data_IF_286366227767
#
_entry.id   IF_286366227767
#
_cell.length_a   1.000
_cell.length_b   1.000
_cell.length_c   1.000
_cell.angle_alpha   90.00
_cell.angle_beta   90.00
_cell.angle_gamma   90.00
#
_symmetry.space_group_name_H-M   'P 1'
#
loop_
_entity.id
_entity.type
_entity.pdbx_description
1 polymer ?
#
# COMPACT_ATOMS: atom_id res chain seq x y z
N UNK A 1 11.15 37.38 43.07
CA UNK A 1 10.16 38.40 42.29
C UNK A 1 10.37 37.12 41.07
N UNK A 2 9.51 36.74 40.25
CA UNK A 2 9.26 35.70 38.74
C UNK A 2 9.98 34.81 38.50
N UNK A 3 9.59 33.85 38.99
CA UNK A 3 10.17 32.10 38.29
C UNK A 3 9.14 31.74 37.40
N UNK A 4 9.08 31.64 36.10
CA UNK A 4 7.79 30.55 35.28
C UNK A 4 8.70 29.80 34.68
N UNK A 5 8.71 28.52 34.96
CA UNK A 5 8.53 27.51 33.99
C UNK A 5 7.16 26.09 33.48
N UNK A 6 7.12 26.23 32.48
CA UNK A 6 6.67 24.50 32.71
C UNK A 6 5.13 24.06 32.28
N UNK A 7 4.85 23.67 31.23
CA UNK A 7 4.14 22.62 30.90
C UNK A 7 2.87 21.82 31.54
N UNK A 8 1.77 21.33 30.73
CA UNK A 8 0.60 20.78 30.51
C UNK A 8 -1.07 20.71 30.26
N UNK A 9 -1.05 20.71 28.65
CA UNK A 9 -1.71 19.55 28.43
C UNK A 9 -2.72 18.66 29.39
N UNK A 10 -3.91 19.07 28.85
CA UNK A 10 -5.47 17.52 29.64
C UNK A 10 -5.83 17.90 27.83
N UNK A 11 -5.54 16.76 27.44
CA UNK A 11 -6.34 15.27 27.67
C UNK A 11 -7.90 15.71 28.23
N UNK A 12 -8.66 15.13 27.36
CA UNK A 12 -10.42 15.09 27.55
C UNK A 12 -10.08 13.61 26.37
N UNK A 13 -10.01 12.42 27.51
CA UNK A 13 -10.28 11.38 26.85
C UNK A 13 -12.14 11.06 27.56
N UNK A 14 -12.88 10.65 26.01
CA UNK A 14 -14.35 10.60 26.39
C UNK A 14 -14.50 9.40 26.94
N UNK A 15 -14.93 9.12 28.48
CA UNK A 15 -15.16 7.50 29.25
C UNK A 15 -16.62 7.58 29.00
N UNK A 16 -17.00 6.95 28.29
CA UNK A 16 -18.27 6.16 28.23
C UNK A 16 -18.43 5.27 29.31
N UNK A 17 -18.92 5.91 30.66
CA UNK A 17 -19.24 5.09 31.60
C UNK A 17 -20.62 4.07 30.83
N UNK A 18 -20.52 2.87 31.05
CA UNK A 18 -21.85 2.01 30.98
C UNK A 18 -21.98 2.04 32.28
N UNK A 19 -23.48 2.16 32.93
CA UNK A 19 -24.19 2.50 34.15
C UNK A 19 -24.67 0.85 34.13
N UNK A 20 -24.34 -0.47 34.58
CA UNK A 20 -25.20 -1.24 35.00
C UNK A 20 -24.62 -1.85 36.74
N UNK A 21 -26.19 -1.40 37.21
CA UNK A 21 -26.15 -2.22 38.38
C UNK A 21 -27.90 -2.42 38.33
N UNK A 22 -28.47 -3.24 38.76
CA UNK A 22 -28.70 -4.61 39.34
C UNK A 22 -29.75 -4.00 40.07
N UNK A 23 -30.88 -4.55 40.36
CA UNK A 23 -31.61 -4.99 41.06
C UNK A 23 -31.47 -5.93 42.45
N UNK A 24 -31.01 -5.73 43.55
CA UNK A 24 -31.23 -6.45 45.15
C UNK A 24 -31.79 -5.54 45.99
N UNK A 25 -32.96 -7.01 46.51
CA UNK A 25 -33.21 -6.30 47.37
C UNK A 25 -32.78 -5.90 48.86
N UNK A 26 -33.08 -5.13 49.92
CA UNK A 26 -32.76 -5.52 51.18
C UNK A 26 -32.05 -4.61 51.78
N UNK A 27 -32.26 -3.07 52.37
CA UNK A 27 -32.27 -2.85 54.29
C UNK A 27 -33.10 -1.00 54.07
N UNK A 28 -33.59 -0.86 55.18
CA UNK A 28 -34.48 0.21 55.45
C UNK A 28 -33.36 1.72 55.08
N UNK A 29 -34.18 3.10 54.75
CA UNK A 29 -33.70 3.58 54.32
C UNK A 29 -33.06 4.98 55.47
N UNK A 30 -31.70 5.93 55.04
CA UNK A 30 -31.82 7.13 56.13
C UNK A 30 -30.96 8.13 55.07
N UNK A 31 -31.32 8.89 54.80
CA UNK A 31 -30.82 10.58 54.42
C UNK A 31 -30.73 10.63 53.33
N UNK A 32 -31.15 10.50 52.34
CA UNK A 32 -30.69 10.32 50.87
C UNK A 32 -31.62 11.59 49.52
N UNK A 33 -33.30 11.89 50.39
CA UNK A 33 -33.55 12.46 49.62
C UNK A 33 -33.22 14.25 49.29
N UNK A 34 -32.39 14.88 50.25
CA UNK A 34 -31.97 16.02 50.46
C UNK A 34 -30.75 16.27 49.71
N UNK A 35 -29.85 15.11 49.28
CA UNK A 35 -28.60 15.28 48.33
C UNK A 35 -28.87 15.22 47.22
N UNK A 36 -29.93 14.11 46.39
CA UNK A 36 -30.33 13.86 45.57
C UNK A 36 -31.39 15.28 44.55
N UNK A 37 -31.91 16.14 45.64
CA UNK A 37 -32.89 17.27 44.99
C UNK A 37 -31.57 18.22 44.74
N UNK A 38 -30.81 18.13 45.86
CA UNK A 38 -29.79 19.23 45.47
C UNK A 38 -28.63 19.27 44.39
N UNK A 39 -28.46 17.59 43.74
CA UNK A 39 -27.80 17.33 42.47
C UNK A 39 -28.69 17.64 41.30
N UNK A 40 -30.11 17.39 41.39
CA UNK A 40 -30.58 17.62 40.55
C UNK A 40 -30.95 18.87 40.09
N UNK A 41 -31.35 20.03 40.87
CA UNK A 41 -30.57 21.39 40.86
C UNK A 41 -30.08 21.96 40.66
N UNK A 42 -28.77 21.35 41.30
CA UNK A 42 -27.10 21.71 40.26
C UNK A 42 -26.96 20.92 38.55
N UNK A 43 -27.69 20.37 38.51
CA UNK A 43 -27.85 19.41 37.07
C UNK A 43 -28.93 20.52 36.08
N UNK A 44 -29.80 20.84 36.42
CA UNK A 44 -31.18 21.84 35.54
C UNK A 44 -30.30 22.78 35.76
N UNK A 45 -29.71 23.87 36.39
CA UNK A 45 -28.74 24.70 36.61
C UNK A 45 -27.59 24.86 35.37
N UNK A 46 -26.87 23.60 35.62
CA UNK A 46 -26.19 23.58 34.38
C UNK A 46 -26.64 23.04 33.19
N UNK A 47 -27.75 22.71 33.09
CA UNK A 47 -28.37 22.32 31.37
C UNK A 47 -28.87 24.02 31.17
N UNK A 48 -29.55 24.34 31.74
CA UNK A 48 -30.03 25.28 31.30
C UNK A 48 -28.81 27.00 31.16
N UNK A 49 -27.94 26.02 31.44
CA UNK A 49 -26.02 27.11 31.09
C UNK A 49 -25.87 26.52 30.20
N UNK A 50 -25.89 25.24 29.60
CA UNK A 50 -25.59 24.80 28.72
C UNK A 50 -26.65 25.33 27.17
N UNK A 51 -27.87 25.25 27.71
CA UNK A 51 -28.54 25.73 26.69
C UNK A 51 -28.08 27.02 26.18
N UNK A 52 -28.10 27.77 27.49
CA UNK A 52 -27.75 29.41 27.09
C UNK A 52 -26.66 29.18 26.23
N UNK A 53 -25.60 28.52 26.46
CA UNK A 53 -24.37 28.91 25.59
C UNK A 53 -24.27 28.10 24.41
N UNK A 54 -25.52 27.56 24.37
CA UNK A 54 -25.77 26.42 23.00
C UNK A 54 -26.29 27.97 21.94
N UNK A 55 -27.47 28.44 22.85
CA UNK A 55 -28.17 29.68 21.92
C UNK A 55 -27.21 30.78 21.81
N UNK A 56 -26.01 31.00 22.47
CA UNK A 56 -25.19 32.20 22.09
C UNK A 56 -24.29 31.38 21.12
N UNK A 57 -23.99 30.66 21.40
CA UNK A 57 -22.98 29.94 20.02
C UNK A 57 -23.82 29.97 18.52
N UNK A 58 -25.18 29.82 18.72
CA UNK A 58 -26.02 29.57 17.62
C UNK A 58 -25.80 31.16 17.36
N UNK A 59 -26.18 32.08 18.38
CA UNK A 59 -26.61 33.35 17.36
C UNK A 59 -25.00 33.93 17.58
N UNK A 60 -24.02 33.88 17.68
CA UNK A 60 -22.70 33.96 17.25
C UNK A 60 -22.11 33.26 15.88
N UNK A 61 -22.56 32.48 15.65
CA UNK A 61 -22.61 31.57 14.22
C UNK A 61 -23.49 32.74 13.24
N UNK A 62 -24.42 32.92 13.38
CA UNK A 62 -25.70 33.36 12.99
C UNK A 62 -25.18 34.76 12.39
N UNK A 63 -24.38 35.49 13.38
CA UNK A 63 -23.47 36.93 13.31
C UNK A 63 -22.56 36.36 12.16
N UNK A 64 -21.67 35.78 12.95
CA UNK A 64 -20.54 34.96 11.43
C UNK A 64 -21.04 34.74 10.38
N UNK A 65 -22.45 33.96 10.30
CA UNK A 65 -22.92 34.06 9.04
C UNK A 65 -23.11 35.50 8.54
N UNK A 66 -23.99 36.05 8.93
CA UNK A 66 -24.49 37.79 8.51
C UNK A 66 -23.41 38.46 8.42
N UNK A 67 -21.84 38.11 9.09
CA UNK A 67 -20.90 38.87 8.63
C UNK A 67 -19.78 38.47 7.41
N UNK A 68 -19.93 36.96 7.40
CA UNK A 68 -19.84 36.12 6.07
C UNK A 68 -20.82 36.49 4.76
N UNK A 69 -21.92 37.44 5.09
CA UNK A 69 -22.83 38.04 3.96
C UNK A 69 -23.04 39.84 3.89
N UNK A 70 -21.67 40.07 4.99
CA UNK A 70 -21.74 41.33 5.00
C UNK A 70 -19.58 42.00 4.94
N UNK A 71 -19.60 40.87 4.46
CA UNK A 71 -17.83 40.96 3.77
C UNK A 71 -17.60 40.52 2.64
N UNK A 72 -18.51 41.89 1.85
CA UNK A 72 -17.97 41.98 0.49
C UNK A 72 -17.72 41.05 -0.33
N UNK A 73 -18.66 40.49 -0.60
CA UNK A 73 -18.41 40.05 -2.36
C UNK A 73 -17.79 41.26 -2.92
N UNK A 74 -16.25 40.90 -2.90
CA UNK A 74 -15.82 41.05 -4.43
C UNK A 74 -16.69 39.98 -5.46
N UNK A 75 -17.75 39.96 -5.89
CA UNK A 75 -18.14 39.53 -6.92
C UNK A 75 -17.29 39.15 -7.87
N UNK A 76 -16.44 37.61 -7.76
CA UNK A 76 -15.34 37.42 -8.64
C UNK A 76 -16.05 37.21 -10.09
N UNK A 77 -15.73 38.44 -11.21
CA UNK A 77 -16.41 38.55 -12.48
C UNK A 77 -15.93 37.63 -13.52
N UNK A 78 -16.26 36.40 -12.83
CA UNK A 78 -16.18 34.94 -13.09
C UNK A 78 -16.73 33.52 -13.21
N UNK A 79 -16.80 32.78 -13.56
CA UNK A 79 -17.64 31.79 -13.35
C UNK A 79 -18.39 30.96 -11.93
N UNK A 80 -19.06 30.41 -11.93
CA UNK A 80 -19.53 29.70 -10.73
C UNK A 80 -18.57 28.63 -10.43
N UNK A 81 -18.64 28.16 -9.35
CA UNK A 81 -18.23 26.78 -9.47
C UNK A 81 -18.99 25.73 -10.46
N UNK A 82 -19.95 25.65 -10.05
CA UNK A 82 -20.56 24.64 -11.05
C UNK A 82 -20.71 24.99 -12.23
N UNK A 83 -20.54 26.16 -12.55
CA UNK A 83 -20.25 26.76 -14.55
C UNK A 83 -18.91 25.99 -14.82
N UNK A 84 -17.73 26.54 -13.66
CA UNK A 84 -16.58 25.84 -13.88
C UNK A 84 -16.48 24.25 -13.61
N UNK A 85 -17.25 23.23 -12.91
CA UNK A 85 -17.65 22.53 -13.25
C UNK A 85 -17.89 21.46 -14.19
N UNK A 86 -18.82 22.29 -14.24
CA UNK A 86 -19.40 22.07 -16.02
C UNK A 86 -18.83 22.21 -17.02
N UNK A 87 -17.62 23.26 -17.05
CA UNK A 87 -17.13 23.39 -18.38
C UNK A 87 -15.94 21.93 -18.51
N UNK A 88 -15.13 21.73 -16.99
CA UNK A 88 -13.93 20.73 -16.80
C UNK A 88 -14.70 19.43 -17.44
N UNK A 89 -16.05 19.14 -17.23
CA UNK A 89 -16.41 17.75 -17.27
C UNK A 89 -17.01 17.61 -18.93
N UNK A 90 -16.98 18.62 -19.45
CA UNK A 90 -17.02 18.95 -21.17
C UNK A 90 -16.05 19.21 -21.87
N UNK A 91 -14.96 19.57 -21.10
CA UNK A 91 -13.36 19.31 -21.56
C UNK A 91 -12.85 18.26 -22.73
N UNK A 92 -12.59 18.80 -24.04
CA UNK A 92 -11.91 17.32 -24.77
C UNK A 92 -10.30 17.63 -25.04
N UNK A 93 -9.61 16.58 -24.46
CA UNK A 93 -8.16 16.96 -24.96
C UNK A 93 -8.19 16.09 -25.98
N UNK A 94 -6.81 16.55 -26.98
CA UNK A 94 -6.67 15.69 -28.56
C UNK A 94 -5.20 16.07 -28.52
N UNK A 95 -4.77 15.25 -29.40
CA UNK A 95 -2.63 14.95 -29.42
C UNK A 95 -2.41 16.68 -29.84
N UNK A 96 -3.51 17.26 -30.73
CA UNK A 96 -3.35 18.79 -31.02
C UNK A 96 -3.59 19.86 -30.49
N UNK A 97 -4.51 19.74 -29.53
CA UNK A 97 -4.84 20.73 -27.96
C UNK A 97 -4.25 21.05 -26.73
N UNK A 98 -3.78 19.72 -26.81
CA UNK A 98 -3.07 19.19 -25.07
C UNK A 98 -2.41 20.14 -24.23
N UNK A 99 -1.51 21.31 -25.06
CA UNK A 99 -0.61 22.12 -24.03
C UNK A 99 -1.86 23.22 -23.74
N UNK A 100 -3.17 23.65 -24.63
CA UNK A 100 -3.96 24.46 -24.75
C UNK A 100 -4.94 23.96 -23.48
N UNK A 101 -5.34 22.83 -23.66
CA UNK A 101 -5.98 22.03 -22.81
C UNK A 101 -5.89 21.96 -21.47
N UNK A 102 -4.74 21.76 -21.42
CA UNK A 102 -3.76 21.35 -20.12
C UNK A 102 -3.56 23.02 -18.81
N UNK A 103 -3.57 24.17 -19.84
CA UNK A 103 -3.38 25.59 -19.32
C UNK A 103 -4.85 25.65 -19.24
N UNK A 104 -6.11 25.17 -19.40
CA UNK A 104 -7.35 25.41 -19.19
C UNK A 104 -7.81 24.94 -18.19
N UNK A 105 -7.33 23.55 -18.07
CA UNK A 105 -7.81 22.54 -16.61
C UNK A 105 -7.14 23.31 -15.56
N UNK A 106 -6.04 23.38 -15.50
CA UNK A 106 -5.22 24.12 -14.62
C UNK A 106 -5.62 25.21 -14.21
N UNK A 107 -6.08 26.28 -15.33
CA UNK A 107 -6.63 27.47 -14.40
C UNK A 107 -7.77 27.22 -14.15
N UNK A 108 -8.83 26.45 -14.48
CA UNK A 108 -10.13 26.44 -13.82
C UNK A 108 -10.37 25.49 -12.30
N UNK A 109 -9.45 24.25 -12.38
CA UNK A 109 -8.76 24.32 -11.35
C UNK A 109 -8.44 25.18 -9.87
N UNK A 110 -7.45 25.95 -10.38
CA UNK A 110 -7.27 27.31 -9.55
C UNK A 110 -8.70 27.81 -9.01
N UNK A 111 -9.19 28.44 -10.01
CA UNK A 111 -10.11 29.03 -9.92
C UNK A 111 -11.07 28.74 -8.61
N UNK A 112 -11.28 27.27 -8.88
CA UNK A 112 -11.86 26.54 -7.77
C UNK A 112 -11.46 26.21 -6.41
N UNK A 113 -9.86 26.93 -6.26
CA UNK A 113 -9.19 26.66 -5.15
C UNK A 113 -9.26 28.25 -4.92
N UNK A 114 -9.42 28.68 -5.58
CA UNK A 114 -9.48 30.86 -5.18
C UNK A 114 -11.03 31.26 -4.33
N UNK A 115 -11.88 29.76 -5.15
CA UNK A 115 -13.15 30.21 -4.10
C UNK A 115 -13.33 29.64 -2.75
N UNK A 116 -12.35 28.88 -2.06
CA UNK A 116 -12.68 28.50 -1.04
C UNK A 116 -13.49 27.33 -0.59
N UNK A 117 -13.80 26.86 0.48
CA UNK A 117 -15.09 26.51 0.87
C UNK A 117 -16.23 26.78 -0.03
N UNK A 118 -16.62 27.77 -0.43
CA UNK A 118 -17.82 27.92 -1.44
C UNK A 118 -17.52 26.80 -2.45
N UNK A 119 -17.04 26.35 -3.16
CA UNK A 119 -16.37 25.54 -3.90
C UNK A 119 -16.77 23.84 -3.23
N UNK A 120 -16.64 23.63 -2.21
CA UNK A 120 -16.48 22.35 -1.68
C UNK A 120 -17.71 21.56 -1.80
N UNK A 121 -18.78 21.86 -1.62
CA UNK A 121 -20.23 21.33 -1.87
C UNK A 121 -20.86 21.00 -2.93
N UNK A 122 -19.95 21.84 -4.11
CA UNK A 122 -20.11 21.20 -6.04
C UNK A 122 -19.15 20.02 -5.82
N UNK A 123 -17.96 20.40 -5.38
CA UNK A 123 -17.32 19.24 -5.45
C UNK A 123 -17.48 17.79 -5.03
N UNK A 124 -17.90 18.16 -3.92
CA UNK A 124 -18.67 16.64 -2.78
C UNK A 124 -19.54 16.28 -3.67
N UNK A 125 -20.47 17.17 -4.22
CA UNK A 125 -21.51 16.57 -4.92
C UNK A 125 -21.14 15.83 -6.39
N UNK A 126 -20.57 16.36 -7.51
CA UNK A 126 -19.66 15.83 -8.27
C UNK A 126 -19.12 14.55 -7.67
N UNK A 127 -18.28 14.76 -7.14
CA UNK A 127 -17.63 13.18 -5.94
C UNK A 127 -18.20 11.72 -6.08
N UNK A 128 -19.64 12.81 -5.51
CA UNK A 128 -20.72 11.43 -5.51
C UNK A 128 -20.87 10.65 -6.14
N UNK A 129 -21.20 11.55 -7.97
CA UNK A 129 -21.70 10.82 -9.19
C UNK A 129 -21.36 9.77 -9.46
N UNK A 130 -19.68 9.73 -8.84
CA UNK A 130 -18.94 8.52 -9.17
C UNK A 130 -18.61 8.51 -10.89
N UNK A 131 -19.04 9.61 -11.71
CA UNK A 131 -18.26 10.09 -13.26
C UNK A 131 -16.97 10.36 -12.68
N UNK A 132 -15.67 10.02 -14.05
CA UNK A 132 -14.82 10.73 -13.84
C UNK A 132 -14.42 10.73 -15.55
N UNK A 133 -13.55 11.80 -15.94
CA UNK A 133 -13.05 12.69 -16.74
C UNK A 133 -11.68 12.21 -16.94
N UNK A 134 -10.85 11.19 -17.82
CA UNK A 134 -9.42 10.80 -18.06
C UNK A 134 -8.68 12.27 -18.74
N UNK A 135 -7.86 13.07 -18.09
CA UNK A 135 -7.30 14.01 -18.73
C UNK A 135 -5.83 13.52 -19.75
N UNK A 136 -5.25 12.26 -19.03
CA UNK A 136 -4.47 11.64 -19.92
C UNK A 136 -4.53 11.18 -21.01
N UNK A 137 -3.92 11.77 -22.31
CA UNK A 137 -3.61 11.40 -23.69
C UNK A 137 -3.46 10.02 -24.07
N UNK A 138 -4.55 9.25 -24.73
CA UNK A 138 -4.13 7.88 -25.27
C UNK A 138 -2.32 7.78 -25.51
N UNK A 139 -1.62 7.06 -24.35
CA UNK A 139 -0.33 6.81 -24.64
C UNK A 139 0.18 5.38 -25.60
N UNK A 140 0.50 6.10 -27.39
CA UNK A 140 1.15 5.11 -27.29
C UNK A 140 1.84 4.22 -26.90
N UNK A 141 1.24 2.80 -27.63
CA UNK A 141 2.05 1.82 -26.68
C UNK A 141 3.60 1.67 -26.78
N UNK A 142 4.08 2.48 -27.24
CA UNK A 142 5.38 2.30 -27.54
C UNK A 142 6.34 2.73 -26.78
N UNK A 143 5.82 3.72 -25.79
CA UNK A 143 6.67 4.44 -25.13
C UNK A 143 6.75 3.57 -23.46
N UNK A 144 6.39 2.58 -23.33
CA UNK A 144 6.91 1.91 -22.21
C UNK A 144 7.85 1.43 -22.04
N UNK A 145 9.03 1.17 -22.74
CA UNK A 145 10.04 0.43 -22.53
C UNK A 145 11.58 1.00 -22.09
N UNK A 146 11.17 2.08 -21.36
CA UNK A 146 12.62 2.75 -21.11
C UNK A 146 12.83 3.07 -19.62
N UNK A 147 13.23 2.57 -18.50
CA UNK A 147 13.36 2.57 -17.16
C UNK A 147 13.70 2.28 -16.52
N UNK A 148 15.16 1.33 -16.58
CA UNK A 148 15.64 0.81 -15.57
C UNK A 148 16.72 1.14 -14.68
N UNK A 149 16.05 1.30 -13.53
CA UNK A 149 16.89 1.30 -12.15
C UNK A 149 17.01 0.39 -11.31
N UNK A 150 17.23 -0.28 -10.48
CA UNK A 150 17.17 -1.25 -9.64
C UNK A 150 17.96 0.06 -8.34
N UNK A 151 16.46 0.00 -7.24
CA UNK A 151 17.24 0.50 -5.92
C UNK A 151 16.96 0.07 -4.90
N UNK A 152 17.51 -0.16 -4.42
CA UNK A 152 17.22 -0.95 -3.12
C UNK A 152 17.41 0.16 -1.96
N UNK A 153 16.15 0.77 -1.24
CA UNK A 153 16.35 1.27 0.22
C UNK A 153 15.08 2.29 0.35
N UNK A 154 14.92 2.10 1.55
CA UNK A 154 14.12 3.31 2.25
C UNK A 154 12.80 3.51 2.55
N UNK A 155 12.28 4.12 1.03
CA UNK A 155 11.06 4.41 1.51
C UNK A 155 9.82 4.04 0.56
N UNK A 156 8.43 3.71 1.37
CA UNK A 156 7.10 3.43 0.71
C UNK A 156 6.77 3.86 -0.80
N UNK A 157 7.41 4.97 -0.97
CA UNK A 157 7.36 6.09 -2.27
C UNK A 157 8.38 5.29 -3.44
N UNK A 158 9.57 5.17 -3.02
CA UNK A 158 10.49 4.04 -3.64
C UNK A 158 10.46 2.74 -4.51
N UNK A 159 9.74 2.05 -2.78
CA UNK A 159 9.02 0.95 -3.23
C UNK A 159 8.25 0.56 -4.58
N UNK A 160 7.28 1.49 -4.25
CA UNK A 160 6.23 1.57 -4.77
C UNK A 160 6.61 2.25 -6.36
N UNK A 161 7.56 2.85 -6.44
CA UNK A 161 8.42 3.52 -7.83
C UNK A 161 8.80 2.30 -8.21
N UNK A 162 9.46 1.44 -8.05
CA UNK A 162 10.62 0.13 -8.05
C UNK A 162 9.98 -1.11 -8.73
N UNK A 163 9.18 -1.33 -7.89
CA UNK A 163 8.19 -2.89 -8.35
C UNK A 163 6.74 -2.87 -9.34
N UNK A 164 6.23 -1.47 -9.07
CA UNK A 164 5.00 -1.21 -9.78
C UNK A 164 5.48 0.08 -10.90
N UNK A 165 5.59 -0.92 -12.25
CA UNK A 165 4.99 -0.22 -13.27
C UNK A 165 3.11 -0.25 -13.52
N UNK A 166 2.92 1.48 -12.87
CA UNK A 166 1.87 2.02 -13.30
C UNK A 166 0.82 1.80 -11.77
N UNK A 167 1.55 1.93 -10.97
CA UNK A 167 0.79 2.97 -9.66
C UNK A 167 1.11 3.88 -8.91
N UNK A 168 2.27 4.80 -9.83
CA UNK A 168 2.42 6.22 -9.48
C UNK A 168 1.14 6.87 -8.40
N UNK A 169 1.06 7.64 -7.69
CA UNK A 169 -0.11 8.68 -6.92
C UNK A 169 1.08 10.14 -6.87
N UNK A 170 1.71 9.90 -7.79
CA UNK A 170 2.34 11.40 -7.78
C UNK A 170 2.50 11.92 -8.99
N UNK A 171 1.56 13.06 -9.39
CA UNK A 171 1.35 13.63 -10.79
C UNK A 171 1.44 15.47 -11.07
N UNK A 172 2.36 15.74 -12.18
CA UNK A 172 2.46 16.98 -12.28
C UNK A 172 1.05 17.83 -12.36
N UNK A 173 -0.10 16.74 -13.03
CA UNK A 173 -0.65 17.27 -13.61
C UNK A 173 -2.10 16.10 -13.15
N UNK A 174 -3.23 16.55 -12.58
CA UNK A 174 -4.17 15.53 -12.50
C UNK A 174 -4.13 14.49 -13.55
N UNK A 175 -4.30 13.71 -13.28
CA UNK A 175 -4.90 12.57 -14.34
C UNK A 175 -6.29 12.21 -14.70
N UNK A 176 -6.99 12.82 -14.07
CA UNK A 176 -8.45 12.54 -14.69
C UNK A 176 -9.06 13.90 -13.14
N UNK A 177 -10.71 14.16 -13.90
CA UNK A 177 -11.24 15.52 -12.79
C UNK A 177 -11.48 15.12 -11.65
N UNK A 178 -11.56 13.72 -11.40
CA UNK A 178 -11.91 13.36 -9.47
C UNK A 178 -10.56 13.24 -8.95
N UNK A 179 -9.33 13.45 -9.51
CA UNK A 179 -8.46 13.36 -8.98
C UNK A 179 -8.17 15.05 -8.81
N UNK A 180 -7.98 15.80 -9.77
CA UNK A 180 -7.95 17.38 -9.75
C UNK A 180 -8.49 18.01 -8.95
N UNK A 181 -9.95 17.53 -8.77
CA UNK A 181 -11.07 17.62 -7.49
C UNK A 181 -10.32 17.31 -6.17
N UNK A 182 -10.02 16.25 -6.04
CA UNK A 182 -9.09 15.85 -4.98
C UNK A 182 -8.22 16.68 -4.59
N UNK A 183 -7.42 17.26 -5.43
CA UNK A 183 -6.42 18.15 -4.86
C UNK A 183 -6.62 19.23 -4.74
N UNK A 184 -7.90 19.78 -5.55
CA UNK A 184 -8.35 20.99 -4.87
C UNK A 184 -9.13 21.06 -3.51
N UNK A 185 -9.94 20.07 -2.92
CA UNK A 185 -10.22 19.70 -1.69
C UNK A 185 -8.94 19.86 -1.37
N UNK A 186 -7.85 19.50 -1.06
CA UNK A 186 -6.20 19.00 -0.32
C UNK A 186 -5.83 20.54 -0.29
N UNK A 187 -6.08 21.08 -1.40
CA UNK A 187 -5.13 22.81 -1.54
C UNK A 187 -6.16 24.02 -0.42
N UNK A 188 -7.71 23.37 -0.35
CA UNK A 188 -8.85 24.28 0.10
C UNK A 188 -8.80 24.01 1.97
N UNK A 189 -8.31 22.89 2.06
CA UNK A 189 -8.43 22.75 3.49
C UNK A 189 -9.59 22.64 4.33
N UNK A 190 -9.20 22.16 5.81
CA UNK A 190 -10.38 22.76 6.76
C UNK A 190 -11.49 21.11 7.27
N UNK A 191 -12.04 21.66 7.98
CA UNK A 191 -12.92 20.82 8.50
C UNK A 191 -13.91 20.08 7.16
N UNK A 192 -14.82 21.52 6.14
CA UNK A 192 -15.40 21.01 5.35
C UNK A 192 -14.75 20.05 4.25
N UNK A 193 -13.34 20.29 4.04
CA UNK A 193 -12.95 19.46 2.38
C UNK A 193 -12.31 18.42 2.80
N UNK A 194 -11.94 18.34 4.20
CA UNK A 194 -11.47 16.70 4.92
C UNK A 194 -12.85 16.11 5.10
N UNK A 195 -13.97 16.43 5.72
CA UNK A 195 -15.17 15.65 5.29
C UNK A 195 -15.20 15.08 3.80
N UNK A 196 -15.49 15.97 3.30
CA UNK A 196 -15.57 15.76 1.99
C UNK A 196 -14.24 14.52 1.57
N UNK A 197 -13.39 14.49 1.33
CA UNK A 197 -11.72 13.64 1.29
C UNK A 197 -12.60 12.52 1.94
N UNK A 198 -13.02 12.31 3.26
CA UNK A 198 -13.87 11.05 4.14
C UNK A 198 -15.10 10.32 3.16
N UNK A 199 -16.24 11.18 3.01
CA UNK A 199 -16.97 10.64 1.93
C UNK A 199 -16.28 9.88 0.45
N UNK A 200 -15.84 10.56 -0.01
CA UNK A 200 -14.80 9.70 -1.24
C UNK A 200 -14.34 8.10 -0.73
N UNK A 201 -13.93 8.06 0.65
CA UNK A 201 -13.07 7.02 0.69
C UNK A 201 -14.67 6.15 0.98
N UNK A 202 -15.78 6.69 1.64
CA UNK A 202 -17.29 5.82 2.21
C UNK A 202 -17.76 5.21 0.76
N UNK A 203 -17.49 6.39 -0.13
CA UNK A 203 -18.69 5.89 -1.58
C UNK A 203 -18.03 5.45 -2.43
N UNK A 204 -16.70 5.48 -2.70
CA UNK A 204 -15.66 5.17 -4.46
C UNK A 204 -15.54 3.89 -4.40
N UNK A 205 -15.82 3.51 -5.67
CA UNK A 205 -15.63 2.11 -6.08
C UNK A 205 -14.44 1.67 -6.54
N UNK A 206 -13.67 2.71 -6.42
CA UNK A 206 -12.19 3.27 -7.79
C UNK A 206 -11.32 3.01 -6.75
N UNK A 207 -10.43 1.54 -6.43
CA UNK A 207 -9.17 1.46 -5.78
C UNK A 207 -7.99 2.67 -5.83
N UNK A 208 -7.93 2.95 -7.08
CA UNK A 208 -7.02 3.98 -7.36
C UNK A 208 -7.43 5.58 -6.67
N UNK A 209 -8.53 5.75 -6.43
CA UNK A 209 -9.36 6.86 -5.49
C UNK A 209 -8.93 6.59 -3.72
N UNK A 210 -9.37 5.29 -3.46
CA UNK A 210 -8.61 5.16 -2.45
C UNK A 210 -7.68 5.01 -2.27
N UNK A 211 -6.47 4.49 -2.77
CA UNK A 211 -5.07 5.20 -2.50
C UNK A 211 -4.83 6.52 -2.63
N UNK A 212 -5.39 7.25 -3.75
CA UNK A 212 -4.96 8.92 -3.78
C UNK A 212 -5.44 9.03 -2.69
N UNK A 213 -6.42 9.01 -2.38
CA UNK A 213 -7.45 9.88 -0.87
C UNK A 213 -6.72 9.63 0.30
N UNK A 214 -5.82 8.75 0.41
CA UNK A 214 -5.61 7.85 1.49
C UNK A 214 -4.15 8.37 1.74
N UNK A 215 -3.47 8.64 1.12
CA UNK A 215 -1.98 9.34 0.75
C UNK A 215 -2.13 10.96 0.58
N UNK A 216 -3.09 11.67 -0.17
CA UNK A 216 -3.41 13.29 0.40
C UNK A 216 -3.79 13.51 1.41
N UNK A 217 -4.89 12.42 2.47
CA UNK A 217 -5.22 12.83 3.79
C UNK A 217 -3.70 12.61 4.73
N UNK A 218 -3.19 11.73 5.05
CA UNK A 218 -1.70 11.69 5.40
C UNK A 218 -0.97 12.68 5.01
N UNK A 219 -0.54 13.34 3.84
CA UNK A 219 0.50 14.36 3.47
C UNK A 219 -0.06 15.70 4.34
N UNK A 220 -1.71 15.96 4.31
CA UNK A 220 -2.22 16.81 4.95
C UNK A 220 -2.66 16.77 7.11
N UNK A 221 -2.68 15.59 7.44
CA UNK A 221 -3.16 15.44 8.45
C UNK A 221 -2.47 14.41 9.46
N UNK A 222 -1.74 14.48 8.59
CA UNK A 222 -0.82 12.82 9.61
C UNK A 222 -0.96 11.36 9.21
N UNK A 223 -0.07 10.64 9.63
CA UNK A 223 -0.12 9.06 9.00
C UNK A 223 -0.67 8.30 9.70
N UNK A 224 -2.13 8.57 10.24
CA UNK A 224 -3.15 8.08 10.90
C UNK A 224 -4.39 8.17 10.13
N UNK A 225 -4.32 9.84 9.67
CA UNK A 225 -5.18 10.68 8.97
C UNK A 225 -6.28 9.12 8.42
N UNK A 226 -7.89 9.31 8.61
CA UNK A 226 -8.37 8.67 7.95
C UNK A 226 -8.29 6.66 7.75
N UNK A 227 -7.33 6.32 8.35
CA UNK A 227 -6.84 5.09 8.09
C UNK A 227 -8.20 4.32 8.55
N UNK A 228 -9.06 4.27 9.66
CA UNK A 228 -9.77 3.47 9.38
C UNK A 228 -11.00 3.40 8.29
N UNK A 229 -11.18 4.75 7.63
CA UNK A 229 -11.83 4.17 6.73
C UNK A 229 -11.23 3.98 5.43
N UNK A 230 -10.08 4.27 4.84
CA UNK A 230 -9.03 3.86 3.56
C UNK A 230 -9.01 2.14 4.14
N UNK A 231 -8.93 1.63 5.32
CA UNK A 231 -8.73 0.34 5.45
C UNK A 231 -10.19 -0.51 5.18
N UNK A 232 -11.30 0.34 5.64
CA UNK A 232 -12.32 -0.15 5.44
C UNK A 232 -12.92 -0.07 4.21
N UNK A 233 -12.43 0.11 2.95
CA UNK A 233 -12.77 0.69 2.34
C UNK A 233 -12.10 -0.29 1.27
N UNK A 234 -10.47 -0.45 1.36
CA UNK A 234 -9.60 -1.51 0.71
C UNK A 234 -10.15 -2.81 1.33
N UNK A 235 -10.79 -3.12 2.35
CA UNK A 235 -11.54 -4.51 2.54
C UNK A 235 -12.32 -4.89 2.00
N UNK A 236 -13.51 -3.53 2.33
CA UNK A 236 -14.90 -4.14 1.17
C UNK A 236 -14.29 -4.23 -0.34
N UNK A 237 -13.76 -3.61 -1.18
CA UNK A 237 -13.83 -3.85 -2.47
C UNK A 237 -12.89 -5.32 -2.57
N UNK A 238 -11.85 -5.34 -1.88
CA UNK A 238 -10.83 -6.69 -2.09
C UNK A 238 -11.75 -7.84 -1.85
N UNK A 239 -12.65 -7.73 -1.03
CA UNK A 239 -13.61 -8.54 -1.04
C UNK A 239 -14.69 -9.04 -2.07
N UNK A 240 -15.53 -7.83 -1.87
CA UNK A 240 -16.48 -7.40 -2.96
C UNK A 240 -16.39 -6.48 -3.67
N UNK A 241 -15.71 -6.72 -5.14
CA UNK A 241 -15.29 -6.18 -6.25
C UNK A 241 -16.41 -5.83 -6.52
N UNK A 242 -16.63 -4.19 -7.29
CA UNK A 242 -17.57 -3.64 -7.73
C UNK A 242 -17.43 -3.38 -9.12
N UNK A 243 -18.26 -3.42 -10.00
CA UNK A 243 -17.79 -3.20 -11.39
C UNK A 243 -18.17 -1.49 -11.67
N UNK A 244 -16.97 -0.90 -12.49
CA UNK A 244 -17.07 0.69 -12.21
C UNK A 244 -17.85 0.61 -13.58
N UNK A 245 -18.60 1.82 -13.56
CA UNK A 245 -19.15 2.82 -14.51
C UNK A 245 -18.35 3.37 -15.18
N UNK A 246 -18.10 3.16 -16.67
CA UNK A 246 -17.24 3.70 -17.47
C UNK A 246 -15.74 3.49 -16.80
N UNK A 247 -14.95 2.26 -17.16
CA UNK A 247 -14.09 2.68 -16.26
C UNK A 247 -12.17 2.94 -17.26
N UNK A 248 -11.73 3.89 -16.09
CA UNK A 248 -10.82 4.52 -17.03
C UNK A 248 -9.42 3.83 -17.28
N UNK A 249 -7.79 4.15 -17.36
CA UNK A 249 -7.03 3.36 -17.67
C UNK A 249 -6.22 2.68 -16.04
N UNK A 250 -6.99 3.53 -15.00
CA UNK A 250 -6.44 2.76 -13.73
C UNK A 250 -7.00 2.26 -12.61
N UNK A 251 -8.44 1.52 -13.70
CA UNK A 251 -8.90 0.57 -13.16
C UNK A 251 -8.52 -0.79 -13.27
N UNK A 252 -7.87 -0.99 -14.22
CA UNK A 252 -7.38 -2.16 -14.24
C UNK A 252 -6.47 -2.52 -13.31
N UNK A 253 -6.07 -1.54 -12.32
CA UNK A 253 -5.16 -2.02 -11.32
C UNK A 253 -5.52 -1.90 -9.77
N UNK A 254 -6.69 -2.05 -10.03
CA UNK A 254 -7.48 -1.61 -8.46
C UNK A 254 -7.09 -2.10 -7.79
N UNK A 255 -7.00 -3.51 -8.25
CA UNK A 255 -6.67 -4.61 -6.58
C UNK A 255 -5.40 -4.45 -5.87
N UNK A 256 -4.61 -3.96 -6.65
CA UNK A 256 -2.70 -3.55 -6.74
C UNK A 256 -3.14 -2.14 -5.53
N UNK A 257 -4.08 -1.22 -6.32
CA UNK A 257 -4.05 0.33 -5.26
C UNK A 257 -4.49 0.07 -3.50
N UNK A 258 -5.48 -1.16 -3.74
CA UNK A 258 -6.57 -1.24 -2.29
C UNK A 258 -5.24 -1.75 -1.77
N UNK A 259 -4.42 -3.21 -2.26
CA UNK A 259 -3.16 -3.38 -1.23
C UNK A 259 -1.92 -2.53 -0.87
N UNK A 260 -1.98 -1.52 -1.75
CA UNK A 260 -0.91 -0.42 -2.02
C UNK A 260 -1.45 0.40 -0.73
N UNK A 261 -3.12 0.30 -0.82
CA UNK A 261 -3.37 1.16 1.20
C UNK A 261 -3.40 0.49 2.21
N UNK A 262 -3.49 -1.32 1.93
CA UNK A 262 -3.23 -1.88 3.41
C UNK A 262 -1.37 -2.16 3.97
N UNK A 263 -0.83 -2.19 2.78
CA UNK A 263 0.77 -1.77 3.03
C UNK A 263 1.18 -0.37 3.31
N UNK A 264 0.32 1.02 2.66
CA UNK A 264 0.49 2.07 3.32
C UNK A 264 0.33 2.20 5.07
N UNK A 265 -0.79 1.46 5.23
CA UNK A 265 -0.90 1.88 7.26
C UNK A 265 0.04 0.11 7.49
N UNK A 266 0.16 -0.39 6.77
CA UNK A 266 0.89 -1.73 7.51
C UNK A 266 -0.39 -2.94 8.22
N UNK A 267 -1.57 -2.70 7.63
CA UNK A 267 -2.55 -3.56 8.07
C UNK A 267 -2.47 -4.95 7.46
N UNK A 268 -2.45 -5.83 9.35
CA UNK A 268 -2.59 -7.01 8.65
C UNK A 268 -3.45 -7.84 9.77
N UNK A 269 -4.50 -7.02 9.91
CA UNK A 269 -6.15 -7.57 9.82
C UNK A 269 -6.35 -8.25 8.36
N UNK A 270 -5.97 -8.00 7.42
CA UNK A 270 -6.53 -8.95 5.91
C UNK A 270 -5.26 -9.66 5.63
N UNK A 271 -4.47 -10.27 6.25
CA UNK A 271 -3.69 -11.39 6.19
C UNK A 271 -4.41 -12.65 5.90
N UNK A 272 -5.09 -12.71 6.88
CA UNK A 272 -5.94 -14.43 6.11
C UNK A 272 -6.87 -14.39 5.42
N UNK A 273 -7.53 -13.19 4.58
CA UNK A 273 -8.25 -13.11 3.67
C UNK A 273 -7.32 -12.97 2.25
N UNK A 274 -5.99 -12.42 2.29
CA UNK A 274 -5.05 -12.45 1.29
C UNK A 274 -4.68 -13.94 1.11
N UNK A 275 -4.40 -14.45 2.22
CA UNK A 275 -3.83 -15.97 2.05
C UNK A 275 -4.59 -16.86 1.20
N UNK A 276 -5.59 -16.83 1.08
CA UNK A 276 -7.11 -17.27 0.55
C UNK A 276 -6.76 -17.07 -0.86
N UNK A 277 -6.39 -15.74 -1.48
CA UNK A 277 -6.17 -14.72 -2.64
C UNK A 277 -4.97 -15.31 -3.26
N UNK A 278 -3.87 -16.32 -2.28
CA UNK A 278 -2.49 -16.21 -3.06
C UNK A 278 -2.05 -16.83 -4.43
N UNK A 279 -3.20 -17.59 -4.59
CA UNK A 279 -3.48 -18.92 -5.64
C UNK A 279 -4.23 -18.55 -6.23
N UNK A 280 -4.42 -18.26 -7.41
CA UNK A 280 -5.47 -18.47 -8.93
C UNK A 280 -6.06 -19.08 -8.98
N UNK A 281 -7.02 -19.58 -9.92
CA UNK A 281 -8.13 -20.64 -9.84
C UNK A 281 -7.47 -21.64 -11.45
N UNK A 282 -6.25 -20.25 -12.19
CA UNK A 282 -5.53 -21.17 -13.12
C UNK A 282 -4.52 -21.96 -12.40
N UNK A 283 -3.92 -21.90 -11.13
CA UNK A 283 -2.69 -22.62 -10.21
C UNK A 283 -1.48 -21.51 -10.73
N UNK A 284 -1.71 -19.83 -10.48
CA UNK A 284 -1.06 -19.42 -10.74
C UNK A 284 -0.94 -18.65 -9.44
N UNK A 285 0.32 -17.39 -8.95
CA UNK A 285 0.35 -16.66 -7.97
C UNK A 285 -0.01 -15.34 -8.53
N UNK A 286 -0.88 -14.53 -7.00
CA UNK A 286 -1.12 -13.38 -7.33
C UNK A 286 0.07 -12.61 -7.01
N UNK A 287 1.16 -12.23 -7.49
CA UNK A 287 2.02 -11.56 -7.11
C UNK A 287 1.36 -10.03 -6.47
N UNK A 288 0.86 -9.75 -6.57
CA UNK A 288 0.40 -8.20 -5.46
C UNK A 288 -0.20 -8.77 -4.41
N UNK A 289 -0.84 -9.82 -4.18
CA UNK A 289 -0.99 -10.82 -2.74
C UNK A 289 0.31 -11.50 -2.42
N UNK A 290 1.19 -11.62 -3.14
CA UNK A 290 2.66 -12.34 -2.43
C UNK A 290 2.93 -10.87 -2.06
N UNK A 291 3.27 -10.02 -3.14
CA UNK A 291 4.30 -8.67 -2.51
C UNK A 291 3.66 -8.18 -0.70
N UNK A 292 1.89 -7.96 -0.74
CA UNK A 292 1.74 -7.81 0.38
C UNK A 292 1.53 -8.66 1.50
N UNK A 293 1.61 -9.87 1.45
CA UNK A 293 2.03 -10.67 2.32
C UNK A 293 3.26 -10.89 2.66
N UNK A 294 4.42 -10.69 1.89
CA UNK A 294 5.78 -10.83 2.21
C UNK A 294 6.15 -9.09 2.88
N UNK A 295 5.68 -8.04 2.77
CA UNK A 295 6.03 -6.95 3.26
C UNK A 295 5.47 -6.81 4.58
N UNK A 296 3.94 -6.97 4.75
CA UNK A 296 3.06 -6.79 5.70
C UNK A 296 2.86 -7.82 6.64
N UNK A 297 2.49 -9.42 6.10
CA UNK A 297 2.28 -10.47 6.73
C UNK A 297 3.38 -11.12 7.36
N UNK A 298 4.90 -10.79 6.70
CA UNK A 298 5.89 -11.04 7.36
C UNK A 298 6.44 -12.85 7.49
N UNK A 299 6.58 -13.13 8.87
CA UNK A 299 6.55 -14.20 9.17
C UNK A 299 5.31 -15.53 9.17
N UNK A 300 3.82 -14.66 9.63
CA UNK A 300 2.79 -14.91 9.74
C UNK A 300 2.19 -15.29 8.07
N UNK A 301 2.64 -15.30 7.05
CA UNK A 301 2.45 -15.37 5.92
C UNK A 301 3.41 -16.50 5.10
N UNK A 302 4.29 -17.19 6.36
CA UNK A 302 4.70 -18.31 5.90
C UNK A 302 4.25 -19.77 5.60
N UNK A 303 3.27 -19.73 6.42
CA UNK A 303 2.74 -21.35 6.54
C UNK A 303 1.70 -21.23 5.14
N UNK A 304 1.19 -20.22 4.78
CA UNK A 304 0.72 -20.32 3.10
C UNK A 304 1.46 -19.95 2.01
N UNK A 305 2.66 -19.18 1.98
CA UNK A 305 3.96 -19.48 1.31
C UNK A 305 4.14 -20.69 1.16
N UNK A 306 4.80 -21.51 2.05
CA UNK A 306 5.00 -22.69 2.29
C UNK A 306 4.14 -23.54 1.65
N UNK A 307 2.68 -23.66 1.71
CA UNK A 307 1.70 -24.41 1.37
C UNK A 307 1.63 -24.17 0.21
N UNK A 308 1.58 -23.03 -0.63
CA UNK A 308 1.65 -22.55 -2.25
C UNK A 308 2.66 -23.79 -3.01
N UNK A 309 4.06 -22.89 -2.08
CA UNK A 309 5.02 -23.79 -2.60
C UNK A 309 4.92 -25.13 -2.56
N UNK A 310 4.49 -25.93 -1.89
CA UNK A 310 4.61 -27.59 -1.69
C UNK A 310 3.04 -28.13 -1.98
N UNK A 311 2.09 -27.22 -2.91
CA UNK A 311 0.79 -28.07 -2.94
C UNK A 311 0.79 -28.85 -4.20
N UNK A 312 2.03 -28.69 -5.24
CA UNK A 312 2.22 -28.80 -6.31
C UNK A 312 0.78 -27.93 -7.70
N UNK A 313 0.20 -27.12 -6.90
CA UNK A 313 -1.20 -26.73 -7.92
C UNK A 313 -0.17 -25.22 -8.74
N UNK A 314 0.95 -24.64 -7.85
CA UNK A 314 1.38 -23.79 -8.60
C UNK A 314 2.93 -24.89 -9.96
N UNK A 315 2.43 -24.29 -10.33
CA UNK A 315 3.13 -25.10 -12.04
C UNK A 315 4.18 -24.23 -12.62
N UNK A 316 3.97 -23.24 -12.39
CA UNK A 316 5.01 -21.53 -13.25
C UNK A 316 6.24 -21.68 -12.41
N UNK A 317 7.33 -21.84 -13.28
CA UNK A 317 8.47 -21.61 -12.69
C UNK A 317 8.85 -20.36 -12.24
N UNK A 318 8.12 -19.08 -12.69
CA UNK A 318 8.25 -17.96 -12.12
C UNK A 318 7.90 -17.81 -10.40
N UNK A 319 6.20 -18.14 -10.94
CA UNK A 319 5.90 -18.29 -9.58
C UNK A 319 6.45 -18.97 -8.37
N UNK A 320 6.99 -20.32 -8.37
CA UNK A 320 7.75 -21.24 -7.45
C UNK A 320 9.25 -20.28 -7.09
N UNK A 321 9.69 -19.53 -8.08
CA UNK A 321 10.92 -18.95 -7.88
C UNK A 321 10.17 -17.40 -7.28
N UNK A 322 9.17 -17.06 -7.10
CA UNK A 322 9.01 -16.00 -6.24
C UNK A 322 8.40 -16.24 -5.01
N UNK A 323 7.47 -17.41 -4.58
CA UNK A 323 7.20 -17.76 -3.43
C UNK A 323 8.25 -18.53 -2.69
N UNK A 324 9.71 -18.75 -3.23
CA UNK A 324 10.60 -19.57 -2.43
C UNK A 324 11.40 -18.40 -2.66
N UNK A 325 11.16 -17.27 -2.51
CA UNK A 325 12.42 -16.15 -2.50
C UNK A 325 11.40 -15.31 -1.59
N UNK A 326 10.24 -15.37 -1.62
CA UNK A 326 9.35 -14.45 -0.40
C UNK A 326 9.48 -15.10 1.31
N UNK A 327 9.35 -17.03 0.78
CA UNK A 327 9.77 -17.84 2.28
C UNK A 327 10.90 -17.45 2.54
N UNK A 328 11.80 -18.02 2.07
CA UNK A 328 13.09 -18.51 2.26
C UNK A 328 14.11 -17.14 3.20
N UNK A 329 13.42 -15.86 3.09
CA UNK A 329 13.84 -14.85 4.16
C UNK A 329 13.52 -15.16 5.24
N UNK A 330 13.13 -15.95 6.07
CA UNK A 330 12.70 -16.72 6.95
C UNK A 330 13.72 -17.67 7.78
N UNK A 331 14.26 -18.10 6.63
CA UNK A 331 15.39 -19.15 6.87
C UNK A 331 16.26 -18.72 8.51
N UNK A 332 16.67 -20.04 9.16
CA UNK A 332 17.40 -19.90 10.17
C UNK A 332 16.16 -19.40 11.57
N UNK A 333 15.05 -18.73 11.72
CA UNK A 333 13.92 -18.61 12.48
C UNK A 333 12.95 -19.52 12.12
N UNK A 334 12.47 -19.60 10.88
CA UNK A 334 11.32 -20.24 10.76
C UNK A 334 11.55 -21.77 10.73
N UNK A 335 10.65 -22.80 10.96
CA UNK A 335 10.74 -24.58 10.56
C UNK A 335 10.26 -24.54 8.81
N UNK A 336 9.22 -24.10 8.19
CA UNK A 336 8.97 -24.42 7.05
C UNK A 336 9.87 -23.42 6.15
N UNK A 337 10.33 -22.35 6.31
CA UNK A 337 11.29 -21.66 5.61
C UNK A 337 12.66 -22.74 5.82
N UNK A 338 13.24 -23.26 6.93
CA UNK A 338 14.21 -24.01 6.59
C UNK A 338 14.38 -25.45 5.62
N UNK A 339 12.80 -25.29 6.04
CA UNK A 339 12.32 -26.96 4.80
C UNK A 339 12.04 -26.29 3.11
N UNK A 340 11.61 -25.36 2.84
CA UNK A 340 11.91 -24.79 1.56
C UNK A 340 13.12 -24.73 1.03
N UNK A 341 14.46 -24.03 2.27
CA UNK A 341 15.80 -23.82 2.15
C UNK A 341 16.44 -24.92 1.43
N UNK A 342 15.85 -26.34 2.34
CA UNK A 342 16.47 -27.44 1.68
C UNK A 342 16.02 -28.30 0.36
N UNK A 343 14.67 -27.89 0.50
CA UNK A 343 14.15 -28.48 -0.47
C UNK A 343 14.46 -28.24 -1.79
N UNK A 344 15.05 -26.61 -2.23
CA UNK A 344 15.16 -25.80 -3.02
C UNK A 344 16.82 -26.07 -3.44
N UNK A 345 17.73 -26.41 -2.41
CA UNK A 345 18.50 -26.42 -2.51
C UNK A 345 19.47 -27.73 -2.81
N UNK A 346 18.29 -29.38 -2.46
CA UNK A 346 18.65 -30.75 -2.77
C UNK A 346 17.47 -30.95 -4.27
N UNK A 347 17.01 -30.21 -4.54
CA UNK A 347 16.07 -30.62 -5.87
C UNK A 347 16.87 -29.99 -7.06
N UNK A 348 17.06 -30.61 -8.30
CA UNK A 348 17.37 -30.96 -9.36
C UNK A 348 16.50 -30.05 -10.34
N UNK A 349 15.31 -29.70 -9.88
CA UNK A 349 14.03 -28.79 -10.95
C UNK A 349 14.68 -27.46 -10.64
N UNK A 350 15.19 -26.89 -9.62
CA UNK A 350 15.52 -25.63 -9.60
C UNK A 350 17.06 -24.95 -10.37
N UNK A 351 17.18 -24.24 -11.07
CA UNK A 351 18.43 -23.90 -11.23
C UNK A 351 19.22 -22.89 -10.63
N UNK A 352 21.09 -23.08 -11.04
CA UNK A 352 21.58 -22.02 -10.17
C UNK A 352 21.36 -20.73 -9.85
N UNK A 353 20.22 -19.86 -10.51
CA UNK A 353 19.73 -18.76 -10.42
C UNK A 353 18.77 -18.49 -9.12
N UNK A 354 18.13 -19.65 -9.10
CA UNK A 354 17.14 -19.87 -7.69
C UNK A 354 17.34 -20.07 -6.42
N UNK A 355 18.73 -20.97 -6.96
CA UNK A 355 19.57 -21.95 -6.12
C UNK A 355 20.66 -20.45 -5.33
N UNK A 356 21.23 -19.69 -5.83
CA UNK A 356 22.02 -18.55 -5.63
C UNK A 356 20.78 -17.85 -4.64
N UNK A 357 20.02 -17.10 -5.26
CA UNK A 357 18.87 -16.46 -4.76
C UNK A 357 19.18 -16.90 -3.49
N UNK A 358 19.06 -17.98 -3.33
CA UNK A 358 18.56 -18.58 -1.51
C UNK A 358 19.67 -18.72 -1.03
N UNK A 359 20.94 -18.78 -1.55
CA UNK A 359 22.19 -18.51 -0.69
C UNK A 359 22.40 -17.29 -0.49
N UNK A 360 21.63 -15.97 -1.16
CA UNK A 360 22.08 -14.94 -0.54
C UNK A 360 21.16 -14.20 0.46
N UNK A 361 20.09 -14.93 0.62
CA UNK A 361 19.48 -14.42 1.39
C UNK A 361 20.04 -14.97 2.82
N UNK A 362 20.55 -16.08 2.84
CA UNK A 362 21.49 -16.52 4.37
C UNK A 362 22.25 -15.37 4.89
N UNK A 363 22.87 -14.64 4.23
CA UNK A 363 23.74 -13.56 5.12
C UNK A 363 22.93 -11.99 5.18
N UNK A 364 21.82 -12.29 4.91
CA UNK A 364 21.34 -10.36 4.99
C UNK A 364 20.38 -10.28 6.15
N UNK A 365 20.94 -10.72 7.52
CA UNK A 365 20.35 -10.48 8.76
C UNK A 365 22.16 -10.84 9.57
N UNK A 366 21.80 -9.43 10.38
CA UNK A 366 22.76 -9.16 11.70
C UNK A 366 22.81 -9.83 13.38
N UNK A 367 21.54 -10.57 13.00
CA UNK A 367 21.09 -11.29 14.41
C UNK A 367 21.84 -12.55 14.10
N UNK A 368 23.09 -12.82 15.46
CA UNK A 368 23.76 -14.33 15.46
C UNK A 368 23.90 -15.51 16.01
N UNK A 369 22.30 -15.69 16.32
CA UNK A 369 21.38 -17.14 16.50
C UNK A 369 21.04 -17.32 14.96
N UNK A 370 20.06 -16.35 14.25
CA UNK A 370 19.92 -16.92 13.38
C UNK A 370 20.89 -16.71 12.15
N UNK A 371 21.98 -15.98 12.08
CA UNK A 371 23.19 -16.80 11.40
C UNK A 371 23.74 -17.96 11.54
N UNK A 372 23.84 -18.60 13.17
CA UNK A 372 24.61 -19.68 13.74
C UNK A 372 23.34 -20.67 12.89
N UNK A 373 22.20 -20.87 12.83
CA UNK A 373 21.12 -21.45 12.46
C UNK A 373 21.26 -21.88 11.09
N UNK A 374 20.97 -20.59 10.24
CA UNK A 374 21.42 -20.27 9.12
C UNK A 374 22.80 -21.34 8.23
N UNK A 375 23.83 -21.27 8.71
CA UNK A 375 25.39 -21.77 8.99
C UNK A 375 24.71 -22.97 8.94
N UNK A 376 24.45 -23.57 10.46
CA UNK A 376 24.14 -25.27 10.21
C UNK A 376 23.33 -25.68 9.12
N UNK A 377 22.41 -24.73 8.36
CA UNK A 377 21.83 -25.05 7.19
C UNK A 377 22.22 -25.76 6.19
N UNK A 378 23.18 -24.16 5.97
CA UNK A 378 24.41 -24.16 4.81
C UNK A 378 25.47 -25.97 4.86
N UNK A 379 25.72 -26.06 6.09
CA UNK A 379 26.59 -27.19 6.58
C UNK A 379 25.95 -28.43 5.77
N UNK A 380 25.06 -28.92 6.31
CA UNK A 380 24.00 -29.88 5.62
C UNK A 380 23.52 -30.49 4.43
N UNK A 381 23.82 -28.69 3.56
CA UNK A 381 23.68 -29.23 2.05
C UNK A 381 24.69 -30.33 1.55
N UNK A 382 23.91 -31.35 1.20
CA UNK A 382 24.52 -32.39 0.50
C UNK A 382 25.95 -32.28 -0.64
N UNK A 383 26.81 -31.89 -0.79
CA UNK A 383 27.93 -31.68 -2.19
C UNK A 383 26.95 -32.54 -3.62
N UNK A 384 26.92 -31.11 -4.07
CA UNK A 384 25.96 -31.10 -5.17
C UNK A 384 26.22 -31.79 -6.44
N UNK A 385 27.75 -32.40 -6.40
CA UNK A 385 28.63 -33.30 -7.32
C UNK A 385 28.59 -31.70 -9.10
N UNK A 386 28.38 -30.79 -8.57
CA UNK A 386 28.27 -29.34 -9.33
C UNK A 386 29.49 -28.83 -8.31
N UNK A 387 30.62 -28.47 -8.71
CA UNK A 387 31.47 -27.52 -8.70
C UNK A 387 31.28 -25.94 -8.52
N UNK A 388 30.15 -25.53 -9.01
CA UNK A 388 29.65 -24.34 -9.11
C UNK A 388 28.92 -24.60 -8.06
N UNK A 389 27.84 -24.80 -8.03
CA UNK A 389 26.89 -24.99 -6.54
C UNK A 389 27.88 -25.07 -4.98
N UNK A 390 28.57 -25.86 -5.13
CA UNK A 390 29.56 -26.28 -4.22
C UNK A 390 30.70 -25.06 -3.66
N UNK A 391 30.86 -24.05 -4.33
CA UNK A 391 31.83 -23.43 -4.63
C UNK A 391 31.25 -22.13 -3.68
N UNK A 392 30.10 -22.17 -4.31
CA UNK A 392 29.07 -20.70 -3.85
C UNK A 392 28.40 -21.11 -2.62
N UNK A 393 27.98 -22.12 -1.60
CA UNK A 393 27.77 -22.65 -0.27
C UNK A 393 28.71 -22.22 0.46
N UNK A 394 30.34 -22.84 -0.08
CA UNK A 394 31.50 -22.20 0.98
C UNK A 394 31.49 -21.21 0.99
N UNK A 395 31.39 -20.27 -0.18
CA UNK A 395 31.78 -18.93 -0.15
C UNK A 395 30.85 -18.07 1.06
N UNK A 396 29.25 -18.29 0.62
CA UNK A 396 28.57 -18.06 1.89
C UNK A 396 28.32 -17.91 3.31
N UNK A 397 28.65 -19.68 3.30
CA UNK A 397 29.18 -20.52 4.59
C UNK A 397 30.08 -19.40 4.96
N UNK A 398 31.12 -19.36 4.58
CA UNK A 398 32.44 -18.70 5.33
C UNK A 398 32.37 -16.48 5.44
N UNK A 399 31.19 -16.61 4.75
CA UNK A 399 30.81 -14.85 4.86
C UNK A 399 29.93 -14.88 6.03
N UNK A 400 29.06 -15.45 6.25
CA UNK A 400 28.33 -16.02 7.77
C UNK A 400 29.16 -15.68 8.85
N UNK A 401 30.25 -17.44 8.98
CA UNK A 401 31.21 -17.25 9.80
C UNK A 401 31.83 -16.09 10.23
N UNK A 402 32.62 -15.16 9.03
CA UNK A 402 32.97 -14.38 9.36
C UNK A 402 32.22 -12.92 10.07
N UNK A 403 30.96 -12.94 9.95
CA UNK A 403 30.25 -12.12 10.21
C UNK A 403 29.82 -12.52 12.00
N UNK A 404 29.72 -13.80 12.02
CA UNK A 404 29.55 -14.16 13.64
C UNK A 404 30.63 -14.15 14.25
N UNK A 405 31.53 -14.43 13.70
CA UNK A 405 33.08 -13.79 14.34
C UNK A 405 33.75 -12.37 14.62
N UNK A 406 32.65 -11.61 13.92
CA UNK A 406 33.00 -10.24 14.05
C UNK A 406 34.69 -10.13 12.84
N UNK A 407 34.25 -10.53 11.95
CA UNK A 407 35.72 -10.69 10.94
C UNK A 407 35.10 -9.79 9.93
N UNK A 408 36.11 -9.37 9.37
CA UNK A 408 36.07 -8.72 7.57
C UNK A 408 36.04 -9.92 6.70
N UNK A 409 35.13 -10.19 5.74
CA UNK A 409 35.19 -10.99 4.35
C UNK A 409 34.80 -10.20 3.38
N UNK A 410 35.89 -10.38 2.64
CA UNK A 410 35.46 -9.39 1.33
C UNK A 410 35.03 -10.63 -0.13
N UNK A 411 33.43 -10.82 0.35
CA UNK A 411 32.58 -11.40 -0.35
C UNK A 411 33.57 -11.16 -1.95
N UNK A 412 33.47 -9.86 -2.58
CA UNK A 412 33.65 -9.51 -3.80
C UNK A 412 34.89 -9.66 -4.17
N UNK A 413 35.68 -10.08 -4.03
CA UNK A 413 36.98 -10.78 -4.17
C UNK A 413 37.09 -12.49 -4.39
N UNK A 414 35.99 -13.08 -3.66
CA UNK A 414 36.16 -14.08 -4.12
C UNK A 414 35.08 -14.68 -5.13
N UNK A 415 33.86 -13.83 -5.40
CA UNK A 415 32.71 -13.38 -6.45
C UNK A 415 33.73 -13.43 -8.00
N UNK A 416 35.20 -12.24 -7.28
CA UNK A 416 36.28 -12.49 -8.41
C UNK A 416 37.04 -13.47 -8.77
N UNK A 417 37.54 -14.31 -8.13
CA UNK A 417 37.71 -15.67 -7.89
C UNK A 417 37.40 -16.39 -8.58
N UNK A 418 36.43 -16.62 -8.61
CA UNK A 418 35.53 -17.93 -9.19
C UNK A 418 35.04 -17.35 -10.78
N UNK A 419 35.60 -16.68 -11.43
CA UNK A 419 36.22 -16.65 -12.96
C UNK A 419 35.09 -16.28 -13.66
N UNK A 420 34.78 -15.62 -15.20
CA UNK A 420 34.02 -15.47 -15.98
C UNK A 420 33.56 -17.00 -16.54
N UNK A 421 34.02 -17.57 -16.71
CA UNK A 421 34.04 -19.06 -17.28
C UNK A 421 32.79 -19.61 -16.01
N UNK A 422 33.26 -19.63 -14.90
CA UNK A 422 32.08 -19.97 -13.67
C UNK A 422 31.06 -19.54 -13.97
N UNK A 423 30.87 -17.97 -13.98
CA UNK A 423 29.95 -17.27 -14.30
C UNK A 423 28.95 -17.88 -15.52
N UNK A 424 29.46 -18.10 -16.57
CA UNK A 424 28.79 -18.77 -17.75
C UNK A 424 28.60 -19.97 -17.59
N UNK A 425 28.97 -20.49 -17.02
CA UNK A 425 28.75 -22.09 -16.70
C UNK A 425 26.84 -22.46 -15.58
N UNK A 426 27.25 -22.23 -14.73
CA UNK A 426 26.47 -21.60 -13.66
C UNK A 426 25.22 -20.55 -14.25
N UNK A 427 25.48 -19.90 -14.69
CA UNK A 427 23.81 -18.81 -14.59
C UNK A 427 23.58 -18.64 -16.21
N UNK A 428 24.36 -19.69 -17.19
CA UNK A 428 24.82 -18.82 -18.67
C UNK A 428 25.01 -17.50 -19.02
N UNK A 429 25.00 -17.57 -20.40
CA UNK A 429 25.48 -15.84 -20.69
C UNK A 429 25.11 -14.75 -20.33
N UNK A 430 25.35 -15.07 -19.36
CA UNK A 430 24.52 -12.86 -18.43
C UNK A 430 25.76 -12.05 -19.22
N UNK A 431 25.18 -11.71 -20.44
CA UNK A 431 25.13 -10.52 -21.43
C UNK A 431 26.54 -10.35 -22.03
N UNK A 432 27.08 -10.54 -23.37
CA UNK A 432 27.35 -9.27 -24.66
C UNK A 432 26.69 -9.69 -25.50
N UNK A 433 25.76 -8.67 -26.14
CA UNK A 433 25.25 -8.50 -27.49
C UNK A 433 23.61 -9.08 -27.21
N UNK A 434 22.73 -8.54 -27.57
CA UNK A 434 22.37 -7.52 -29.03
C UNK A 434 22.92 -7.99 -29.87
N UNK A 435 22.60 -8.52 -30.43
CA UNK A 435 22.77 -9.24 -31.93
C UNK A 435 21.32 -9.08 -32.64
N UNK A 436 21.84 -8.07 -33.39
CA UNK A 436 20.77 -7.26 -34.58
C UNK A 436 20.23 -8.40 -35.19
N UNK A 437 18.90 -7.90 -35.96
CA UNK A 437 17.57 -8.15 -36.54
C UNK A 437 18.76 -9.43 -37.47
N UNK A 438 17.98 -11.09 -37.70
CA UNK A 438 18.10 -11.85 -38.36
C UNK A 438 16.88 -12.71 -38.12
N UNK A 439 16.23 -12.86 -38.97
CA UNK A 439 14.76 -13.06 -39.55
C UNK A 439 15.63 -14.68 -39.23
N UNK A 440 14.99 -15.92 -38.22
CA UNK A 440 15.08 -17.16 -38.79
C UNK A 440 13.99 -17.75 -38.09
N UNK A 441 12.83 -18.31 -38.64
CA UNK A 441 12.13 -19.95 -38.27
C UNK A 441 12.11 -19.94 -37.04
N UNK A 442 10.91 -20.20 -35.88
CA UNK A 442 10.39 -21.31 -34.85
C UNK A 442 9.88 -21.88 -35.25
N UNK A 443 9.72 -22.69 -35.72
CA UNK A 443 8.86 -24.25 -36.28
C UNK A 443 9.60 -25.47 -35.51
N UNK A 444 9.33 -25.38 -34.83
CA UNK A 444 9.74 -26.67 -33.95
C UNK A 444 9.54 -27.04 -32.75
N UNK A 445 8.00 -27.76 -32.38
CA UNK A 445 7.73 -28.67 -31.62
C UNK A 445 8.81 -29.37 -30.55
N UNK A 446 8.52 -28.59 -29.20
CA UNK A 446 8.70 -29.34 -28.23
C UNK A 446 7.96 -29.73 -27.22
N UNK A 447 7.74 -31.19 -27.71
CA UNK A 447 6.28 -31.91 -27.60
C UNK A 447 6.23 -32.08 -25.36
N UNK A 448 5.16 -32.10 -25.43
CA UNK A 448 4.93 -32.97 -24.02
C UNK A 448 5.55 -34.12 -23.90
N UNK A 449 5.57 -34.75 -23.23
CA UNK A 449 6.06 -35.89 -22.69
C UNK A 449 5.43 -36.16 -21.19
N UNK A 450 4.70 -36.81 -21.24
CA UNK A 450 4.04 -37.51 -19.93
C UNK A 450 4.92 -38.07 -18.99
N UNK A 451 5.20 -37.76 -17.85
CA UNK A 451 6.49 -38.85 -17.37
C UNK A 451 5.25 -40.14 -16.16
N UNK A 452 5.01 -40.96 -16.82
CA UNK A 452 4.78 -42.62 -16.24
C UNK A 452 5.04 -42.33 -15.17
N UNK A 453 4.11 -42.51 -13.68
CA UNK A 453 4.53 -42.59 -12.21
C UNK A 453 4.10 -44.47 -12.58
N UNK A 454 5.39 -45.39 -11.86
CA UNK A 454 5.05 -46.74 -11.39
C UNK A 454 4.25 -46.48 -10.38
N UNK A 455 2.75 -47.32 -10.01
CA UNK A 455 2.31 -47.81 -9.25
C UNK A 455 2.86 -48.95 -8.28
N UNK A 456 2.46 -48.64 -6.77
CA UNK A 456 3.53 -50.15 -6.01
C UNK A 456 3.06 -51.39 -6.53
#
# INVERSE_FOLDING_TARGET
MKTIPFINKLTNACTIALVTVAVGCGQAPNSQDSADASKMEALEKQNELLKASLKKRQEDLDEARADNLGSTTVVAAGPSADEILDELTNLKMTSANKKAMQRRISFLLESLKERGDASVPVIRDYLNKMEDVEFAVERSEEEGREGRGRGRGGDWMERMRSRSRGTSLNFDQPPSLRIGLIDVLKEIGGRSAEAALGEVLESTARGFEVAYVAKTVREMMGDDAFKKEAIAAAHDLLTNPVEIPNPNSFDRNNKRFLFNVLEMYNDQTFIESAQRMLVTDDGKIDDTVLDYLDDVGKEQAISSIFQAFNSGNVTDRGDLADLARAGIKYTGSNPQANQMFNDIMSSDDYDMRVKWSALREMDDVDDNDTLRARLQLMQNIPSSGNDGQDKIVQMYSRQIEAKINGEEYNMRDDMRNLGGDFWRNAFGDMGRGRDRGGDRDRGGERRNQPTVVPAP
#
